data_IF_198846123567
#
_entry.id   IF_198846123567
#
_cell.length_a   1.000
_cell.length_b   1.000
_cell.length_c   1.000
_cell.angle_alpha   90.00
_cell.angle_beta   90.00
_cell.angle_gamma   90.00
#
_symmetry.space_group_name_H-M   'P 1'
#
loop_
_entity.id
_entity.type
_entity.pdbx_description
1 polymer ?
#
# COMPACT_ATOMS: atom_id res chain seq x y z
N UNK A 1 13.06 13.75 15.18
CA UNK A 1 12.41 12.42 15.15
C UNK A 1 13.01 11.21 15.01
N UNK A 2 12.79 9.89 15.12
CA UNK A 2 13.34 9.20 14.57
C UNK A 2 12.16 8.61 13.87
N UNK A 3 12.71 8.46 12.36
CA UNK A 3 11.73 7.87 11.33
C UNK A 3 12.34 6.78 10.54
N UNK A 4 11.19 5.96 10.16
CA UNK A 4 11.70 4.25 9.12
C UNK A 4 11.00 4.34 8.09
N UNK A 5 11.61 3.65 7.03
CA UNK A 5 11.58 3.66 5.96
C UNK A 5 11.25 2.25 5.70
N UNK A 6 9.86 1.08 5.85
CA UNK A 6 9.63 0.22 5.49
C UNK A 6 9.22 -0.23 4.74
N UNK A 7 9.86 -1.61 3.83
CA UNK A 7 9.38 -2.18 2.72
C UNK A 7 9.05 -3.92 2.88
N UNK A 8 7.87 -4.92 2.56
CA UNK A 8 8.27 -5.94 2.60
C UNK A 8 8.56 -6.69 1.06
N UNK A 9 9.84 -7.43 1.11
CA UNK A 9 9.75 -7.75 -0.19
C UNK A 9 10.45 -9.80 0.12
N UNK A 10 8.99 -10.23 0.13
CA UNK A 10 8.90 -11.70 0.65
C UNK A 10 8.24 -12.76 -0.80
N UNK A 11 9.69 -13.46 -0.79
CA UNK A 11 9.05 -14.38 -2.29
C UNK A 11 10.40 -14.11 -3.55
N UNK A 12 9.84 -14.62 -4.43
CA UNK A 12 10.79 -14.83 -5.79
C UNK A 12 11.13 -13.69 -5.74
N UNK A 13 12.79 -13.51 -6.33
CA UNK A 13 13.15 -12.11 -6.70
C UNK A 13 13.26 -11.82 -8.17
N UNK A 14 13.06 -10.56 -8.09
CA UNK A 14 12.45 -10.32 -9.73
C UNK A 14 13.19 -9.20 -9.63
N UNK A 15 13.86 -8.20 -10.87
CA UNK A 15 14.69 -7.43 -11.27
C UNK A 15 14.11 -6.28 -10.99
N UNK A 16 12.64 -5.88 -11.30
CA UNK A 16 11.88 -4.80 -10.81
C UNK A 16 12.10 -4.65 -9.65
N UNK A 17 11.81 -5.82 -8.55
CA UNK A 17 11.87 -5.88 -7.18
C UNK A 17 12.87 -5.09 -6.51
N UNK A 18 13.98 -5.53 -6.93
CA UNK A 18 15.72 -5.52 -7.09
C UNK A 18 16.07 -3.65 -7.37
N UNK A 19 15.68 -3.74 -8.27
CA UNK A 19 16.15 -1.86 -8.49
C UNK A 19 14.81 -1.43 -7.87
N UNK A 20 13.81 -1.25 -7.72
CA UNK A 20 12.70 -0.32 -6.96
C UNK A 20 13.14 -0.25 -5.35
N UNK A 21 13.45 -1.24 -4.80
CA UNK A 21 13.93 -1.51 -3.09
C UNK A 21 15.32 -0.83 -3.01
N UNK A 22 16.84 -1.02 -4.46
CA UNK A 22 17.47 -0.26 -4.21
C UNK A 22 17.30 1.10 -4.02
N UNK A 23 16.63 1.66 -4.82
CA UNK A 23 15.75 3.03 -4.89
C UNK A 23 15.26 3.99 -3.64
N UNK A 24 14.86 3.22 -3.02
CA UNK A 24 13.95 3.16 -1.44
C UNK A 24 15.06 3.08 -0.42
N UNK A 25 16.27 2.07 -0.68
CA UNK A 25 17.20 2.58 0.48
C UNK A 25 17.96 3.82 -0.03
N UNK A 26 18.01 3.84 -1.27
CA UNK A 26 19.19 5.03 -1.66
C UNK A 26 18.49 6.49 -1.15
N UNK A 27 16.69 6.42 -1.04
CA UNK A 27 16.76 7.76 -1.10
C UNK A 27 16.11 8.10 0.91
N UNK A 28 15.79 6.55 1.37
CA UNK A 28 15.88 6.91 2.99
C UNK A 28 17.55 7.10 3.11
N UNK A 29 18.50 6.58 2.93
CA UNK A 29 20.14 7.45 3.31
C UNK A 29 19.70 8.85 2.94
N UNK A 30 19.64 9.29 2.07
CA UNK A 30 19.52 10.96 1.88
C UNK A 30 18.74 11.41 2.42
N UNK A 31 17.69 11.10 2.60
CA UNK A 31 17.03 11.98 3.92
C UNK A 31 17.40 11.62 5.25
N UNK A 32 18.32 10.54 6.03
CA UNK A 32 18.58 10.38 6.38
C UNK A 32 17.66 9.77 7.61
N UNK A 33 16.65 8.86 6.91
CA UNK A 33 15.90 7.88 7.55
C UNK A 33 16.42 6.10 7.51
N UNK A 34 16.02 5.81 9.18
CA UNK A 34 16.41 4.02 8.96
C UNK A 34 15.92 3.63 8.07
N UNK A 35 16.45 2.13 7.35
CA UNK A 35 15.92 1.85 6.27
C UNK A 35 15.82 -0.06 6.93
N UNK A 36 14.06 -0.24 6.96
CA UNK A 36 13.89 -1.77 7.11
C UNK A 36 13.73 -2.45 5.51
N UNK A 37 14.15 -3.49 5.19
CA UNK A 37 13.40 -4.46 4.13
C UNK A 37 13.92 -5.71 4.41
N UNK A 38 11.87 -5.84 4.98
CA UNK A 38 11.31 -7.65 5.33
C UNK A 38 11.62 -8.45 4.22
N UNK A 39 12.72 -10.04 4.27
CA UNK A 39 12.71 -10.10 3.11
C UNK A 39 12.02 -11.98 3.69
N UNK A 40 11.88 -11.70 5.18
CA UNK A 40 11.46 -13.09 5.58
C UNK A 40 9.56 -12.99 5.93
N UNK A 41 8.69 -13.81 5.76
CA UNK A 41 7.33 -13.55 6.59
C UNK A 41 7.28 -13.81 7.90
N UNK A 42 6.80 -12.55 8.45
CA UNK A 42 6.85 -12.89 9.92
C UNK A 42 5.36 -13.23 10.82
N UNK A 43 4.06 -12.54 9.99
CA UNK A 43 2.78 -12.46 10.38
C UNK A 43 2.37 -13.57 10.03
N UNK A 44 2.24 -14.30 8.66
CA UNK A 44 1.72 -15.47 8.08
C UNK A 44 0.52 -15.41 8.25
N UNK A 45 -0.58 -14.61 7.99
CA UNK A 45 -1.70 -14.34 8.01
C UNK A 45 -2.34 -14.90 6.87
N UNK A 46 -3.41 -16.42 7.45
CA UNK A 46 -3.84 -17.53 6.62
C UNK A 46 -5.30 -17.13 6.41
N UNK A 47 -6.31 -17.23 5.23
CA UNK A 47 -7.03 -17.36 4.92
C UNK A 47 -8.06 -18.65 6.18
N UNK A 48 -8.72 -18.66 6.51
CA UNK A 48 -9.60 -19.59 7.05
C UNK A 48 -10.24 -20.36 6.03
N UNK A 49 -10.86 -20.08 4.98
CA UNK A 49 -11.77 -20.26 4.44
C UNK A 49 -11.08 -20.42 2.67
N UNK A 50 -10.71 -21.66 1.87
CA UNK A 50 -9.79 -21.51 0.51
C UNK A 50 -10.95 -21.59 -0.46
N UNK A 51 -11.49 -20.96 -0.08
CA UNK A 51 -12.89 -21.14 -1.45
C UNK A 51 -12.97 -19.59 -2.84
N UNK A 52 -11.31 -19.29 -2.90
CA UNK A 52 -11.09 -18.14 -3.84
C UNK A 52 -10.08 -18.33 -4.68
N UNK A 53 -9.90 -17.90 -5.55
CA UNK A 53 -8.48 -18.34 -6.45
C UNK A 53 -7.77 -17.79 -5.81
N UNK A 54 -7.70 -16.59 -4.83
CA UNK A 54 -6.51 -16.11 -4.58
C UNK A 54 -6.32 -16.76 -3.24
N UNK A 55 -6.78 -18.11 -2.42
CA UNK A 55 -6.30 -18.52 -1.34
C UNK A 55 -5.78 -19.83 -2.19
N UNK A 56 -6.19 -20.55 -3.51
CA UNK A 56 -5.37 -21.49 -4.03
C UNK A 56 -3.96 -21.18 -4.50
N UNK A 57 -4.11 -19.79 -5.11
CA UNK A 57 -2.04 -19.52 -5.59
C UNK A 57 -1.52 -19.09 -4.03
N UNK A 58 -2.48 -18.49 -2.90
CA UNK A 58 -1.59 -18.63 -1.77
C UNK A 58 -1.25 -19.78 -1.45
N UNK A 59 -2.10 -21.14 -0.98
CA UNK A 59 -1.58 -22.53 -0.73
C UNK A 59 -0.59 -22.71 -1.47
N UNK A 60 -0.58 -23.04 -3.09
CA UNK A 60 0.29 -23.46 -3.60
C UNK A 60 1.52 -22.27 -3.27
N UNK A 61 1.86 -21.23 -3.27
CA UNK A 61 3.45 -20.67 -3.35
C UNK A 61 3.72 -20.41 -1.98
N UNK A 62 2.96 -20.36 -1.12
CA UNK A 62 3.42 -19.37 0.04
C UNK A 62 2.75 -19.72 1.21
N UNK A 63 2.72 -22.09 1.01
CA UNK A 63 2.46 -22.48 1.94
C UNK A 63 1.03 -21.71 2.81
N UNK A 64 -0.06 -21.28 1.87
CA UNK A 64 -1.39 -20.97 3.01
C UNK A 64 -0.92 -19.50 2.91
N UNK A 65 -0.17 -18.93 3.35
CA UNK A 65 -0.32 -17.25 3.48
C UNK A 65 -0.62 -16.67 2.75
N UNK A 66 -0.98 -15.28 3.01
CA UNK A 66 -1.30 -13.77 2.14
C UNK A 66 0.41 -12.68 2.63
N UNK A 67 0.85 -13.13 1.66
CA UNK A 67 2.33 -11.93 1.70
C UNK A 67 1.79 -10.53 1.82
N UNK A 68 0.68 -10.44 0.99
CA UNK A 68 0.65 -8.88 0.96
C UNK A 68 0.03 -8.27 2.48
N UNK A 69 -0.16 -9.07 3.60
CA UNK A 69 -0.52 -8.58 4.97
C UNK A 69 0.62 -8.60 5.94
N UNK A 70 2.03 -8.67 4.80
CA UNK A 70 3.62 -8.64 5.86
C UNK A 70 3.58 -7.33 6.20
N UNK A 71 3.10 -6.49 5.34
CA UNK A 71 3.63 -5.11 5.74
C UNK A 71 2.97 -4.36 6.81
N UNK A 72 2.24 -4.78 7.41
CA UNK A 72 1.41 -4.09 9.07
C UNK A 72 2.53 -4.85 10.26
N UNK A 73 3.44 -5.63 9.81
CA UNK A 73 4.32 -5.67 11.06
C UNK A 73 5.57 -4.73 11.34
N UNK A 74 5.29 -3.41 10.28
CA UNK A 74 5.83 -1.84 10.74
C UNK A 74 5.44 -1.49 11.48
N UNK A 75 4.17 -1.61 12.38
CA UNK A 75 3.44 -1.28 13.28
C UNK A 75 4.59 -1.57 14.73
N UNK A 76 5.09 -2.80 14.91
CA UNK A 76 5.95 -3.66 15.56
C UNK A 76 6.95 -2.54 16.14
N UNK A 77 7.09 -1.73 15.19
CA UNK A 77 8.68 -0.56 15.03
C UNK A 77 8.15 0.81 15.95
N UNK A 78 6.57 1.27 16.24
CA UNK A 78 5.85 2.25 16.71
C UNK A 78 7.00 2.52 18.11
N UNK A 79 7.61 1.03 18.88
CA UNK A 79 8.58 1.25 19.91
C UNK A 79 9.56 2.31 19.47
N UNK A 80 10.33 2.52 18.99
CA UNK A 80 11.08 3.11 17.91
C UNK A 80 11.26 4.12 17.68
N UNK A 81 10.10 4.08 16.71
CA UNK A 81 9.82 5.59 15.76
C UNK A 81 8.80 6.34 15.29
N UNK A 82 9.02 7.53 15.84
CA UNK A 82 7.85 8.49 15.55
C UNK A 82 7.03 8.72 14.24
N UNK A 83 7.94 8.25 13.12
CA UNK A 83 7.19 8.53 11.86
C UNK A 83 7.59 6.93 11.26
N UNK A 84 6.55 6.10 10.31
CA UNK A 84 6.99 5.25 9.72
C UNK A 84 5.92 5.26 7.84
N UNK A 85 7.09 5.60 6.88
CA UNK A 85 6.98 5.53 6.05
C UNK A 85 6.85 3.85 5.25
N UNK A 86 5.76 3.31 4.98
CA UNK A 86 5.61 2.01 3.76
C UNK A 86 4.92 1.87 2.96
N UNK A 87 6.19 0.99 2.14
CA UNK A 87 6.44 1.26 0.67
C UNK A 87 6.21 0.29 0.14
N UNK A 88 5.74 -0.25 -0.68
CA UNK A 88 5.74 -1.10 -1.58
C UNK A 88 6.89 -1.67 -2.77
N UNK A 89 7.87 -2.98 -2.39
CA UNK A 89 8.62 -3.34 -2.86
C UNK A 89 8.54 -2.98 -4.43
N UNK A 90 7.62 -2.59 -5.11
CA UNK A 90 7.64 -2.55 -6.84
C UNK A 90 7.58 -0.77 -6.71
N UNK A 91 7.61 -0.01 -5.97
CA UNK A 91 7.99 1.72 -6.07
C UNK A 91 9.29 2.22 -6.63
N UNK A 92 9.53 2.79 -7.12
CA UNK A 92 10.68 3.22 -7.87
C UNK A 92 10.59 4.71 -6.94
N UNK A 93 11.45 5.30 -6.32
CA UNK A 93 11.86 6.37 -5.73
C UNK A 93 12.64 7.23 -6.83
N UNK A 94 12.46 8.65 -6.97
CA UNK A 94 13.42 9.58 -8.16
C UNK A 94 14.36 10.09 -6.84
N UNK A 95 15.58 10.19 -7.85
CA UNK A 95 16.58 10.95 -7.03
C UNK A 95 16.38 12.30 -6.27
N UNK A 96 15.12 12.82 -7.31
CA UNK A 96 14.54 14.56 -6.56
C UNK A 96 13.88 14.58 -5.65
N UNK A 97 13.27 13.44 -5.29
CA UNK A 97 12.01 13.06 -4.51
C UNK A 97 12.25 13.78 -3.39
N UNK A 98 11.29 14.88 -3.15
CA UNK A 98 11.80 15.63 -1.36
C UNK A 98 11.03 14.58 -0.54
N UNK A 99 11.50 14.55 0.83
CA UNK A 99 11.61 13.92 2.35
C UNK A 99 9.79 13.75 2.36
N UNK A 100 9.43 13.12 2.35
CA UNK A 100 7.85 12.12 2.34
C UNK A 100 7.42 12.57 4.35
N UNK A 101 8.50 12.63 5.02
CA UNK A 101 8.34 12.82 6.48
C UNK A 101 7.61 14.20 6.07
N UNK A 102 7.87 14.91 5.67
CA UNK A 102 7.37 16.54 5.90
C UNK A 102 6.18 16.13 5.27
N UNK A 103 5.52 15.86 4.38
CA UNK A 103 4.09 15.54 4.03
C UNK A 103 3.09 15.50 4.99
N UNK A 104 2.88 14.72 6.11
CA UNK A 104 2.71 14.41 7.11
C UNK A 104 2.96 15.25 8.67
N UNK A 105 1.69 16.33 8.48
CA UNK A 105 1.85 17.12 9.64
C UNK A 105 1.79 16.45 11.17
N UNK A 106 2.09 17.12 11.70
CA UNK A 106 2.07 16.51 13.46
C UNK A 106 0.41 16.35 13.76
N UNK A 107 -0.61 16.48 13.39
CA UNK A 107 -2.17 16.69 13.96
C UNK A 107 -3.23 15.33 12.67
N UNK A 108 -2.07 15.04 11.60
CA UNK A 108 -2.71 13.64 11.02
C UNK A 108 -2.31 12.37 11.50
N UNK A 109 -3.13 11.45 12.06
CA UNK A 109 -2.99 10.07 11.95
C UNK A 109 -2.08 9.77 11.09
N UNK A 110 -2.49 9.74 9.88
CA UNK A 110 -2.24 8.73 8.49
C UNK A 110 -2.36 9.86 7.45
N UNK A 111 -1.26 9.03 6.39
CA UNK A 111 -1.29 10.00 5.26
C UNK A 111 -1.16 8.91 3.68
N UNK A 112 -2.02 8.82 2.86
CA UNK A 112 -1.57 8.70 1.80
C UNK A 112 -2.02 8.97 0.80
N UNK A 113 -2.15 8.62 -0.75
CA UNK A 113 -2.84 8.63 -2.21
C UNK A 113 -4.13 8.23 -1.92
N UNK A 114 -5.32 9.26 -2.21
CA UNK A 114 -6.43 8.79 -3.10
C UNK A 114 -6.07 8.33 -4.70
N UNK A 115 -6.28 7.39 -4.69
CA UNK A 115 -6.12 6.80 -5.70
C UNK A 115 -6.84 7.80 -7.14
N UNK A 116 -7.57 8.14 -6.63
CA UNK A 116 -8.77 8.82 -7.69
C UNK A 116 -8.25 10.32 -8.10
N UNK A 117 -7.53 10.68 -7.33
CA UNK A 117 -6.49 12.05 -7.50
C UNK A 117 -5.64 12.32 -8.83
N UNK A 118 -5.22 10.57 -8.98
CA UNK A 118 -4.25 10.86 -9.79
C UNK A 118 -4.67 10.95 -11.19
N UNK A 119 -3.59 12.08 -11.99
CA UNK A 119 -4.41 12.29 -13.46
C UNK A 119 -4.43 10.73 -14.37
N UNK A 120 -5.25 10.11 -14.62
CA UNK A 120 -5.22 8.58 -15.50
C UNK A 120 -5.90 9.05 -16.48
N UNK A 121 -5.91 7.80 -16.85
CA UNK A 121 -6.71 7.52 -18.40
C UNK A 121 -8.06 7.59 -17.98
N UNK A 122 -9.69 7.61 -19.42
CA UNK A 122 -10.54 7.09 -19.18
C UNK A 122 -10.52 6.06 -18.82
N UNK A 123 -9.97 4.92 -19.31
CA UNK A 123 -10.26 3.52 -18.87
C UNK A 123 -9.81 3.38 -17.19
N UNK A 124 -8.88 3.56 -17.24
CA UNK A 124 -8.73 3.28 -15.86
C UNK A 124 -9.51 3.81 -14.51
N UNK A 125 -9.87 5.07 -14.80
CA UNK A 125 -11.31 5.67 -14.15
C UNK A 125 -12.44 4.78 -13.99
N UNK A 126 -12.95 4.29 -15.32
CA UNK A 126 -14.26 3.86 -14.83
C UNK A 126 -13.74 2.26 -14.52
N UNK A 127 -12.46 1.61 -14.51
CA UNK A 127 -12.17 0.26 -13.76
C UNK A 127 -11.99 0.94 -12.44
N UNK A 128 -11.55 1.63 -11.56
CA UNK A 128 -11.64 2.16 -10.35
C UNK A 128 -12.61 2.35 -9.49
N UNK A 129 -13.43 2.91 -10.04
CA UNK A 129 -15.42 3.10 -10.25
C UNK A 129 -16.08 1.57 -9.69
N UNK A 130 -15.46 1.52 -10.81
CA UNK A 130 -16.85 -0.59 -10.57
C UNK A 130 -15.50 -1.07 -9.91
N UNK A 131 -14.44 -1.16 -9.34
CA UNK A 131 -13.74 -1.53 -8.41
C UNK A 131 -14.03 -0.91 -6.94
N UNK A 132 -14.21 0.24 -6.81
CA UNK A 132 -14.43 0.79 -5.28
C UNK A 132 -15.97 0.50 -5.25
N UNK A 133 -17.05 0.83 -6.02
CA UNK A 133 -18.46 0.41 -5.79
C UNK A 133 -18.81 -1.61 -4.79
N UNK A 134 -17.03 -2.32 -6.25
CA UNK A 134 -17.45 -3.55 -5.67
C UNK A 134 -17.03 -3.98 -3.92
N UNK A 135 -15.80 -2.87 -3.97
CA UNK A 135 -15.45 -3.50 -2.39
C UNK A 135 -15.81 -2.81 -1.43
N UNK A 136 -16.88 -1.68 -1.68
CA UNK A 136 -16.68 -0.54 -0.52
C UNK A 136 -18.12 -0.56 0.02
N UNK A 137 -19.16 -0.80 -1.16
CA UNK A 137 -20.26 -0.36 -1.31
C UNK A 137 -21.72 -0.98 -0.28
N UNK A 138 -21.29 -2.25 -0.14
CA UNK A 138 -21.71 -2.80 1.18
C UNK A 138 -21.20 -2.29 2.56
N UNK A 139 -20.00 -1.86 2.76
CA UNK A 139 -19.56 -1.05 4.00
C UNK A 139 -20.33 -0.23 4.57
N UNK A 140 -20.61 -0.82 6.15
CA UNK A 140 -21.68 0.48 6.82
C UNK A 140 -20.74 1.33 7.86
N UNK A 141 -20.14 2.08 6.78
CA UNK A 141 -19.39 2.81 7.13
C UNK A 141 -19.52 4.54 6.42
N UNK A 142 -19.21 5.42 7.08
CA UNK A 142 -19.79 6.98 6.48
C UNK A 142 -18.56 7.43 5.60
N UNK A 143 -18.78 6.72 3.99
CA UNK A 143 -18.01 7.09 3.11
C UNK A 143 -18.78 7.74 2.12
N UNK A 144 -18.01 9.25 2.03
CA UNK A 144 -18.91 9.83 0.64
C UNK A 144 -18.63 9.09 -0.88
N UNK A 145 -19.34 8.89 -1.32
CA UNK A 145 -19.42 8.59 -2.96
C UNK A 145 -19.65 9.81 -3.92
N UNK A 146 -18.94 9.24 -4.55
CA UNK A 146 -18.88 10.14 -5.88
C UNK A 146 -19.33 9.65 -7.10
N UNK A 147 -19.84 10.08 -7.98
CA UNK A 147 -20.73 9.03 -9.39
C UNK A 147 -19.74 9.22 -10.32
N UNK A 148 -18.31 9.89 -10.50
CA UNK A 148 -17.29 10.25 -11.60
C UNK A 148 -16.45 9.43 -11.09
N UNK A 149 -16.26 8.96 -9.68
CA UNK A 149 -14.70 8.71 -9.12
C UNK A 149 -14.74 7.25 -8.09
N UNK A 150 -16.48 7.28 -8.01
CA UNK A 150 -16.17 6.03 -6.84
C UNK A 150 -16.23 6.52 -5.52
N UNK A 151 -16.09 5.88 -4.50
CA UNK A 151 -15.43 6.24 -3.22
C UNK A 151 -13.47 6.02 -3.24
N UNK A 152 -13.88 7.42 -2.67
CA UNK A 152 -12.51 7.97 -2.51
C UNK A 152 -11.45 6.86 -1.36
N UNK A 153 -11.46 5.91 -2.10
CA UNK A 153 -10.39 4.84 -1.50
C UNK A 153 -8.83 5.24 -1.22
N UNK A 154 -7.81 5.12 -0.92
CA UNK A 154 -6.46 5.42 -0.81
C UNK A 154 -5.70 4.45 -1.23
N UNK A 155 -4.91 4.49 -2.32
CA UNK A 155 -3.41 3.38 -2.92
C UNK A 155 -2.62 3.27 -1.54
N UNK A 156 -2.47 1.84 -0.88
CA UNK A 156 -1.59 1.54 0.06
C UNK A 156 -0.35 0.75 -0.25
N UNK A 157 0.19 1.36 -1.83
CA UNK A 157 1.57 0.83 -2.23
C UNK A 157 2.62 2.08 -0.94
N UNK A 158 1.63 3.12 -0.82
CA UNK A 158 2.56 4.06 0.36
C UNK A 158 1.34 4.64 1.08
N UNK A 159 2.30 4.34 2.76
CA UNK A 159 1.37 4.87 3.97
C UNK A 159 2.85 5.84 4.36
N UNK A 160 2.16 6.79 5.24
CA UNK A 160 3.21 7.38 5.95
C UNK A 160 2.02 7.56 7.93
N UNK A 161 2.81 7.38 8.64
CA UNK A 161 2.31 7.04 10.03
C UNK A 161 3.03 7.88 10.64
N UNK A 162 1.95 8.66 11.97
CA UNK A 162 2.64 9.77 12.68
C UNK A 162 2.23 8.32 14.28
N UNK A 163 3.46 8.25 15.40
CA UNK A 163 3.39 7.27 16.09
C UNK A 163 1.99 7.66 16.70
N UNK A 164 2.21 9.04 17.72
CA UNK A 164 1.77 9.64 18.60
C UNK A 164 0.13 9.88 18.22
N UNK A 165 -0.18 9.70 17.08
CA UNK A 165 -1.70 9.85 17.06
C UNK A 165 -2.26 8.36 16.36
N UNK A 166 -1.39 7.35 15.52
CA UNK A 166 -1.66 6.40 14.96
C UNK A 166 -1.64 5.35 15.90
N UNK A 167 -0.76 5.26 16.84
CA UNK A 167 -0.49 3.79 17.51
C UNK A 167 -2.09 3.78 18.62
N UNK A 168 -2.35 5.05 19.09
CA UNK A 168 -3.87 4.41 20.16
C UNK A 168 -4.95 3.51 19.30
N UNK A 169 -4.82 3.17 18.15
CA UNK A 169 -6.04 2.95 17.33
C UNK A 169 -5.13 0.93 16.90
N UNK A 170 -4.10 1.07 17.75
CA UNK A 170 -3.45 -0.46 17.49
C UNK A 170 -4.47 -1.16 19.04
N UNK A 171 -4.94 -0.13 19.89
CA UNK A 171 -5.02 -1.20 21.47
C UNK A 171 -3.70 -1.59 22.19
N UNK A 172 -2.80 -1.74 21.72
CA UNK A 172 -1.41 -2.23 22.17
C UNK A 172 -1.45 -3.33 21.89
N UNK A 173 -2.48 -4.10 20.63
CA UNK A 173 -2.21 -5.16 20.26
C UNK A 173 -0.89 -5.39 19.21
N UNK A 174 0.06 -6.50 18.52
CA UNK A 174 0.53 -6.66 18.16
C UNK A 174 -0.24 -6.52 16.58
N UNK A 175 0.87 -6.77 15.77
CA UNK A 175 0.51 -6.38 14.09
C UNK A 175 -0.19 -7.70 14.29
N UNK A 176 -0.27 -9.14 13.94
CA UNK A 176 -0.37 -10.42 14.19
C UNK A 176 -2.08 -9.94 14.60
N UNK A 177 -2.26 -9.98 16.20
CA UNK A 177 -3.72 -9.29 16.56
C UNK A 177 -4.08 -8.31 15.79
N UNK A 178 -3.87 -7.38 15.65
CA UNK A 178 -4.32 -6.08 14.85
C UNK A 178 -5.23 -6.59 13.76
N UNK A 179 -4.41 -7.39 12.49
CA UNK A 179 -4.54 -8.12 11.42
C UNK A 179 -5.68 -9.08 11.22
N UNK A 180 -5.69 -9.84 12.26
CA UNK A 180 -6.48 -10.95 13.21
C UNK A 180 -8.11 -10.42 13.18
N UNK A 181 -8.23 -9.32 13.54
CA UNK A 181 -9.14 -9.25 14.34
C UNK A 181 -10.79 -9.44 13.59
N UNK A 182 -11.20 -9.97 14.21
CA UNK A 182 -12.83 -10.34 13.81
C UNK A 182 -13.28 -9.56 12.26
N UNK A 183 -13.28 -8.23 12.57
CA UNK A 183 -14.56 -7.34 11.92
C UNK A 183 -13.27 -7.51 10.01
N UNK A 184 -11.82 -7.61 10.43
CA UNK A 184 -11.64 -8.01 9.22
C UNK A 184 -11.22 -9.43 8.34
N UNK A 185 -11.86 -10.12 8.93
CA UNK A 185 -11.99 -11.79 8.79
C UNK A 185 -12.43 -11.92 7.23
N UNK A 186 -13.45 -11.37 6.51
CA UNK A 186 -14.16 -11.19 5.44
C UNK A 186 -13.36 -10.80 4.43
N UNK A 187 -12.40 -9.92 4.49
CA UNK A 187 -11.86 -9.28 3.56
C UNK A 187 -9.95 -10.49 3.32
N UNK A 188 -9.54 -10.71 4.64
CA UNK A 188 -9.10 -11.86 4.39
C UNK A 188 -9.27 -13.25 3.96
N UNK A 189 -10.19 -13.76 4.15
CA UNK A 189 -10.92 -14.90 3.56
C UNK A 189 -11.39 -14.65 2.38
N UNK A 190 -12.16 -13.08 1.94
CA UNK A 190 -11.93 -12.45 0.36
C UNK A 190 -12.77 -13.44 -0.06
N UNK A 191 -14.17 -13.40 0.58
CA UNK A 191 -15.79 -13.77 0.73
C UNK A 191 -16.53 -12.72 -0.10
N UNK A 192 -16.94 -13.23 -0.90
CA UNK A 192 -18.32 -12.41 -1.72
C UNK A 192 -17.79 -11.08 -2.57
N UNK A 193 -18.12 -10.19 -2.33
CA UNK A 193 -17.27 -8.71 -3.22
C UNK A 193 -15.95 -8.50 -2.77
N UNK A 194 -15.46 -9.24 -1.85
CA UNK A 194 -13.99 -9.23 -1.47
C UNK A 194 -13.25 -10.21 -1.66
N UNK A 195 -13.52 -10.95 -2.75
CA UNK A 195 -12.55 -11.98 -3.45
C UNK A 195 -11.38 -11.32 -3.71
N UNK A 196 -11.12 -9.72 -4.33
CA UNK A 196 -10.30 -9.50 -4.32
C UNK A 196 -9.45 -8.24 -3.58
N UNK A 197 -9.85 -8.21 -2.48
CA UNK A 197 -9.17 -7.63 -0.99
C UNK A 197 -8.37 -7.78 -0.68
N UNK A 198 -7.13 -6.68 -0.23
CA UNK A 198 -5.76 -6.88 -0.24
C UNK A 198 -6.39 -5.98 1.43
N UNK A 199 -4.68 -5.75 1.59
CA UNK A 199 -4.65 -5.03 2.58
C UNK A 199 -5.09 -3.83 2.78
N UNK A 200 -5.32 -3.02 1.04
CA UNK A 200 -5.85 -2.21 0.87
C UNK A 200 -7.38 -1.56 1.09
N UNK A 201 -7.94 -2.74 0.78
CA UNK A 201 -9.06 -3.01 1.24
C UNK A 201 -9.49 -2.89 2.81
N UNK A 202 -9.05 -3.41 3.23
CA UNK A 202 -9.03 -3.69 4.82
C UNK A 202 -8.57 -2.40 5.62
N UNK A 203 -7.26 -1.59 5.26
CA UNK A 203 -7.02 -0.48 5.95
C UNK A 203 -8.37 0.67 5.13
N UNK A 204 -8.72 1.00 4.31
CA UNK A 204 -9.97 2.02 3.63
C UNK A 204 -10.47 1.08 4.91
N UNK A 205 -11.17 0.66 4.77
CA UNK A 205 -12.49 0.41 5.98
C UNK A 205 -12.01 1.07 7.30
N UNK A 206 -11.08 0.07 7.76
CA UNK A 206 -10.39 0.73 9.57
C UNK A 206 -10.44 2.36 9.24
N UNK A 207 -9.11 3.02 9.05
CA UNK A 207 -8.90 4.21 8.62
C UNK A 207 -10.31 5.42 8.62
N UNK A 208 -11.44 4.97 8.20
CA UNK A 208 -12.86 5.35 8.21
C UNK A 208 -13.55 5.21 8.95
N UNK A 209 -13.35 3.77 9.56
CA UNK A 209 -14.45 3.32 10.69
C UNK A 209 -13.60 3.57 12.08
N UNK A 210 -12.41 3.98 12.21
CA UNK A 210 -11.84 5.03 13.26
C UNK A 210 -12.20 6.49 13.16
N UNK A 211 -12.52 7.02 12.23
CA UNK A 211 -12.30 8.12 11.84
C UNK A 211 -11.06 9.07 12.41
N UNK A 212 -9.88 8.03 11.69
CA UNK A 212 -8.96 8.86 11.80
C UNK A 212 -8.58 10.37 10.91
N UNK A 213 -8.02 11.29 11.61
CA UNK A 213 -7.56 12.39 10.89
C UNK A 213 -6.38 11.74 10.13
N UNK A 214 -6.87 11.89 8.51
CA UNK A 214 -6.56 11.50 6.91
C UNK A 214 -5.81 12.72 6.36
N UNK A 215 -4.32 12.30 6.26
CA UNK A 215 -3.93 13.45 5.49
C UNK A 215 -3.81 12.51 3.63
N UNK A 216 -4.85 13.45 3.07
CA UNK A 216 -4.88 13.28 1.18
C UNK A 216 -3.30 13.61 0.83
N UNK A 217 -2.67 12.98 0.40
CA UNK A 217 -1.26 13.30 0.01
C UNK A 217 -1.33 13.78 -1.66
N UNK A 218 -0.42 14.23 -2.41
CA UNK A 218 -0.69 14.14 -3.94
C UNK A 218 -0.16 13.49 -4.54
N UNK A 219 -1.18 12.97 -5.34
CA UNK A 219 -0.94 11.89 -6.14
C UNK A 219 0.77 11.73 -6.93
N UNK A 220 1.33 12.41 -7.17
CA UNK A 220 2.80 12.67 -7.08
C UNK A 220 3.82 11.16 -6.36
N UNK A 221 3.27 11.31 -4.64
CA UNK A 221 3.58 10.25 -4.31
C UNK A 221 3.73 8.74 -4.17
N UNK A 222 2.13 8.21 -5.25
CA UNK A 222 1.71 7.02 -5.39
C UNK A 222 1.64 6.95 -6.78
N UNK A 223 1.90 7.74 -7.73
CA UNK A 223 1.77 7.61 -9.13
C UNK A 223 1.80 6.06 -10.06
N UNK A 224 0.73 5.62 -10.60
CA UNK A 224 0.50 4.33 -11.11
C UNK A 224 1.28 4.27 -12.39
N UNK A 225 2.21 3.69 -12.54
CA UNK A 225 2.79 3.81 -13.77
C UNK A 225 1.72 3.22 -15.19
N UNK A 226 0.94 2.23 -14.96
CA UNK A 226 -0.02 1.98 -16.47
C UNK A 226 -1.09 2.43 -16.23
N UNK A 227 -1.15 3.34 -15.41
CA UNK A 227 -2.78 4.56 -15.26
C UNK A 227 -2.39 6.02 -15.23
N UNK A 228 -1.15 6.70 -14.70
CA UNK A 228 -0.99 7.86 -14.61
C UNK A 228 -0.58 8.49 -16.12
N UNK A 229 -1.41 9.38 -16.58
CA UNK A 229 -1.05 10.18 -18.01
C UNK A 229 0.20 11.31 -17.62
N UNK A 230 0.48 11.82 -16.59
CA UNK A 230 1.67 12.24 -16.55
C UNK A 230 3.06 11.80 -15.23
N UNK A 231 2.91 10.36 -16.06
CA UNK A 231 3.92 10.08 -14.76
C UNK A 231 5.24 10.58 -14.73
N UNK A 232 6.03 11.34 -15.25
CA UNK A 232 6.94 11.47 -15.45
C UNK A 232 7.04 13.18 -14.64
N UNK A 233 5.92 13.36 -13.96
CA UNK A 233 6.27 14.44 -12.82
C UNK A 233 6.20 13.72 -11.73
N UNK A 234 5.77 12.39 -11.53
CA UNK A 234 5.78 11.65 -9.96
C UNK A 234 7.10 11.38 -9.28
N UNK A 235 6.97 12.15 -8.03
CA UNK A 235 8.17 11.45 -6.95
C UNK A 235 8.42 10.09 -6.67
N UNK A 236 7.10 9.29 -6.68
CA UNK A 236 7.53 7.95 -6.20
C UNK A 236 6.81 7.31 -7.80
N UNK A 237 6.82 6.29 -8.29
CA UNK A 237 6.45 5.44 -9.39
C UNK A 237 6.01 3.84 -9.21
N UNK A 238 4.91 3.64 -9.22
CA UNK A 238 4.31 2.31 -8.42
C UNK A 238 4.03 2.06 -9.32
N UNK A 239 4.96 0.52 -9.74
CA UNK A 239 4.82 -0.62 -10.67
C UNK A 239 4.16 -1.99 -10.36
N UNK A 240 2.76 -1.42 -10.28
CA UNK A 240 1.79 -2.17 -9.59
C UNK A 240 0.82 -2.86 -11.32
N UNK A 241 0.21 -4.03 -11.20
CA UNK A 241 -0.36 -5.14 -12.08
C UNK A 241 0.81 -5.68 -13.26
N UNK A 242 1.61 -6.31 -12.82
CA UNK A 242 3.00 -6.71 -13.29
C UNK A 242 2.33 -6.92 -15.05
N UNK A 243 1.20 -7.81 -15.19
CA UNK A 243 0.47 -7.91 -16.45
C UNK A 243 0.66 -7.02 -17.98
N UNK A 244 0.89 -5.47 -16.92
CA UNK A 244 1.04 -4.48 -17.76
C UNK A 244 2.21 -3.64 -18.36
N UNK A 245 2.95 -4.26 -17.79
CA UNK A 245 4.47 -3.76 -17.36
C UNK A 245 5.15 -5.00 -19.04
N UNK A 246 6.31 -4.04 -19.29
CA UNK A 246 7.08 -4.52 -20.15
C UNK A 246 7.58 -5.56 -19.34
N UNK A 247 7.85 -7.10 -20.54
CA UNK A 247 8.19 -8.05 -19.74
C UNK A 247 7.59 -8.46 -18.54
N UNK A 248 6.56 -8.42 -17.98
CA UNK A 248 6.02 -8.47 -16.39
C UNK A 248 7.08 -7.77 -15.18
N UNK A 249 7.63 -6.27 -16.19
CA UNK A 249 8.34 -5.80 -15.07
C UNK A 249 9.99 -5.97 -15.17
N UNK A 250 10.52 -7.32 -15.35
CA UNK A 250 11.55 -7.88 -15.97
C UNK A 250 12.28 -7.01 -16.86
N UNK A 251 11.75 -6.15 -17.79
CA UNK A 251 13.07 -4.94 -18.89
C UNK A 251 13.01 -3.51 -18.11
N UNK A 252 13.67 -3.32 -17.10
CA UNK A 252 14.33 -2.30 -16.30
C UNK A 252 14.15 -1.30 -17.07
N UNK A 253 15.04 -1.40 -18.25
CA UNK A 253 15.60 -0.28 -19.13
C UNK A 253 14.49 -0.31 -19.91
N UNK A 254 13.80 -0.53 -20.15
CA UNK A 254 12.43 0.44 -20.77
C UNK A 254 11.38 0.77 -19.80
N UNK A 255 11.16 0.48 -18.48
CA UNK A 255 10.56 1.18 -17.53
C UNK A 255 11.22 1.92 -17.04
N UNK A 256 12.61 2.56 -16.70
CA UNK A 256 13.55 3.29 -16.46
C UNK A 256 13.30 4.91 -17.61
N UNK A 257 13.44 4.10 -19.21
CA UNK A 257 12.52 4.87 -20.30
C UNK A 257 11.98 5.87 -20.29
N UNK A 258 10.80 5.35 -19.59
CA UNK A 258 9.10 5.91 -19.99
C UNK A 258 9.03 6.49 -18.83
N UNK A 259 9.77 6.34 -17.86
CA UNK A 259 9.41 7.70 -16.44
C UNK A 259 10.40 8.74 -16.38
N UNK A 260 11.85 8.43 -16.74
CA UNK A 260 12.69 9.74 -16.54
C UNK A 260 12.73 9.82 -18.22
#
# INVERSE_FOLDING_TARGET
MAQLIYQVYVGKRSRLYDWCTKSVKEYAERIGADYICQTQPLLRIKPDIFTTNRSVESYEKHGGFLPIYEKENAFAHFDKYDQIAIIDADIYIRDTAPDIFFELEAEYDFGAVVEASMPMTPEYRAKILNYSAMQYSSLKIDWEYNDQTGFPFMNMGLMVLNKNNFAKYLNGQTPYDFIMRQEFKMFIDGLGPWKWSTDQTLLNYWVRKEQMNIKKMDWKWNALYSACTRIKEAHFVHFFLKDKLPNRGENIEQLRKDIL
#
